data_IF_518591891478
#
_entry.id   IF_518591891478
#
_cell.length_a   1.000
_cell.length_b   1.000
_cell.length_c   1.000
_cell.angle_alpha   90.00
_cell.angle_beta   90.00
_cell.angle_gamma   90.00
#
_symmetry.space_group_name_H-M   'P 1'
#
loop_
_entity.id
_entity.type
_entity.pdbx_description
1 polymer ?
#
# COMPACT_ATOMS: atom_id res chain seq x y z
N UNK A 1 -12.81 -0.41 -44.29
CA UNK A 1 -11.60 0.07 -43.89
C UNK A 1 -12.25 0.90 -42.87
N UNK A 2 -12.80 2.19 -42.40
CA UNK A 2 -13.56 3.13 -41.75
C UNK A 2 -14.09 1.96 -40.45
N UNK A 3 -14.85 0.95 -40.57
CA UNK A 3 -15.26 0.27 -39.42
C UNK A 3 -14.83 -0.59 -38.82
N UNK A 4 -13.44 -0.88 -39.60
CA UNK A 4 -12.17 -1.55 -38.58
C UNK A 4 -11.55 -0.44 -37.69
N UNK A 5 -10.85 0.38 -38.05
CA UNK A 5 -10.18 1.58 -37.43
C UNK A 5 -11.26 2.09 -36.49
N UNK A 6 -12.75 2.46 -36.26
CA UNK A 6 -13.35 2.20 -35.18
C UNK A 6 -13.53 1.34 -34.05
N UNK A 7 -13.40 0.23 -34.63
CA UNK A 7 -14.03 -1.09 -33.62
C UNK A 7 -12.37 -1.19 -32.87
N UNK A 8 -11.18 -1.11 -33.49
CA UNK A 8 -9.60 -1.10 -32.87
C UNK A 8 -9.69 0.70 -31.92
N UNK A 9 -10.55 1.29 -32.42
CA UNK A 9 -10.25 2.61 -31.54
C UNK A 9 -11.34 2.53 -30.30
N UNK A 10 -12.36 1.55 -30.36
CA UNK A 10 -12.82 1.06 -28.99
C UNK A 10 -12.30 0.13 -28.26
N UNK A 11 -11.32 -0.56 -28.73
CA UNK A 11 -10.30 -1.76 -28.08
C UNK A 11 -9.42 -0.86 -27.43
N UNK A 12 -8.78 0.25 -27.82
CA UNK A 12 -7.61 0.61 -27.15
C UNK A 12 -8.46 1.58 -26.22
N UNK A 13 -9.56 2.49 -26.17
CA UNK A 13 -10.57 3.05 -25.18
C UNK A 13 -10.78 2.37 -24.02
N UNK A 14 -11.73 0.97 -24.51
CA UNK A 14 -11.38 -0.22 -23.52
C UNK A 14 -10.24 -0.99 -22.99
N UNK A 15 -9.03 -0.76 -23.41
CA UNK A 15 -8.20 -1.25 -22.54
C UNK A 15 -7.60 -0.26 -21.29
N UNK A 16 -8.16 -0.90 -20.52
CA UNK A 16 -7.93 -0.60 -19.32
C UNK A 16 -6.07 -1.08 -18.99
N UNK A 17 -5.50 -0.29 -19.83
CA UNK A 17 -4.32 -0.24 -19.18
C UNK A 17 -3.74 0.05 -17.91
N UNK A 18 -4.13 -1.23 -17.28
CA UNK A 18 -3.34 -1.57 -15.83
C UNK A 18 -2.30 -0.85 -15.31
N UNK A 19 -1.90 0.75 -16.27
CA UNK A 19 -0.77 1.78 -15.45
C UNK A 19 -1.23 1.55 -14.06
N UNK A 20 -0.33 1.48 -13.30
CA UNK A 20 -0.03 1.85 -11.51
C UNK A 20 -0.18 3.02 -11.58
N UNK A 21 -0.59 3.58 -10.92
CA UNK A 21 -0.54 4.99 -10.31
C UNK A 21 0.73 5.52 -10.17
N UNK A 22 1.25 6.90 -10.62
CA UNK A 22 2.20 7.60 -10.75
C UNK A 22 2.78 8.26 -9.57
N UNK A 23 3.82 8.05 -9.01
CA UNK A 23 4.61 8.78 -7.70
C UNK A 23 3.35 10.34 -7.41
N UNK A 24 3.73 10.94 -8.35
CA UNK A 24 3.16 12.69 -8.60
C UNK A 24 1.66 12.33 -8.27
N UNK A 25 0.97 11.36 -9.12
CA UNK A 25 -0.32 10.92 -8.40
C UNK A 25 -0.88 10.77 -7.24
N UNK A 26 -0.31 9.68 -7.03
CA UNK A 26 -0.15 9.50 -5.75
C UNK A 26 0.27 10.31 -4.49
N UNK A 27 0.88 10.83 -4.70
CA UNK A 27 1.47 12.38 -4.12
C UNK A 27 0.29 13.44 -3.69
N UNK A 28 -0.66 13.56 -4.69
CA UNK A 28 -1.46 14.69 -5.15
C UNK A 28 -2.65 14.24 -4.05
N UNK A 29 -3.05 12.48 -4.05
CA UNK A 29 -3.95 11.87 -3.40
C UNK A 29 -3.61 12.04 -1.36
N UNK A 30 -2.65 11.88 -1.80
CA UNK A 30 -1.62 11.40 -0.43
C UNK A 30 -1.70 13.05 0.64
N UNK A 31 -1.80 13.92 -0.63
CA UNK A 31 -2.00 15.58 0.17
C UNK A 31 -3.31 16.06 0.34
N UNK A 32 -4.19 15.23 -0.51
CA UNK A 32 -5.86 15.49 -0.07
C UNK A 32 -5.89 14.32 1.49
N UNK A 33 -5.58 13.18 1.70
CA UNK A 33 -5.84 12.68 2.34
C UNK A 33 -5.35 13.41 3.69
N UNK A 34 -4.11 13.78 3.48
CA UNK A 34 -3.23 14.72 5.21
C UNK A 34 -4.12 15.55 5.31
N UNK A 35 -5.55 16.34 4.88
CA UNK A 35 -6.17 17.11 5.40
C UNK A 35 -7.29 16.75 6.41
N UNK A 36 -7.57 15.01 6.63
CA UNK A 36 -8.21 14.60 7.49
C UNK A 36 -7.99 15.07 8.65
N UNK A 37 -9.05 15.18 9.61
CA UNK A 37 -8.60 15.58 10.92
C UNK A 37 -8.07 14.25 11.87
N UNK A 38 -8.60 13.08 11.92
CA UNK A 38 -8.26 11.76 12.30
C UNK A 38 -7.93 10.85 10.88
N UNK A 39 -7.15 10.00 11.81
CA UNK A 39 -6.33 8.75 11.00
C UNK A 39 -7.25 7.38 10.85
N UNK A 40 -8.83 7.74 12.02
CA UNK A 40 -9.74 6.53 11.44
C UNK A 40 -10.92 6.57 10.82
N UNK A 41 -10.56 8.26 9.49
CA UNK A 41 -11.55 8.87 8.96
C UNK A 41 -10.86 8.35 7.28
N UNK A 42 -9.55 8.11 7.05
CA UNK A 42 -7.92 7.89 6.04
C UNK A 42 -9.00 7.04 5.25
N UNK A 43 -9.30 6.02 5.43
CA UNK A 43 -10.03 5.02 4.17
C UNK A 43 -11.33 5.38 3.67
N UNK A 44 -11.85 6.16 4.60
CA UNK A 44 -13.39 7.03 3.76
C UNK A 44 -13.17 8.43 3.36
N UNK A 45 -11.86 8.84 3.07
CA UNK A 45 -12.09 10.08 2.03
C UNK A 45 -11.71 9.06 0.59
N UNK A 46 -12.32 9.96 -0.38
CA UNK A 46 -12.40 10.06 -1.79
C UNK A 46 -11.12 9.46 -2.21
N UNK A 47 -9.75 9.95 -2.02
CA UNK A 47 -8.87 9.88 -2.21
C UNK A 47 -8.23 8.44 -2.14
N UNK A 48 -8.61 8.04 -0.49
CA UNK A 48 -8.18 7.03 -0.39
C UNK A 48 -8.80 5.90 -1.09
N UNK A 49 -9.89 6.19 -1.29
CA UNK A 49 -10.86 5.06 -2.19
C UNK A 49 -10.27 5.12 -3.64
N UNK A 50 -9.94 5.95 -4.04
CA UNK A 50 -9.19 5.80 -5.34
C UNK A 50 -8.11 5.16 -5.34
N UNK A 51 -7.27 5.39 -4.23
CA UNK A 51 -5.98 4.65 -4.30
C UNK A 51 -6.12 2.95 -4.23
N UNK A 52 -6.99 2.77 -3.10
CA UNK A 52 -7.53 1.48 -2.78
C UNK A 52 -8.16 0.91 -3.80
N UNK A 53 -9.10 1.49 -4.69
CA UNK A 53 -9.31 0.73 -6.35
C UNK A 53 -8.27 0.61 -6.91
N UNK A 54 -7.08 1.48 -6.71
CA UNK A 54 -5.73 0.09 -7.76
C UNK A 54 -5.63 -0.92 -7.40
N UNK A 55 -5.98 -0.94 -5.68
CA UNK A 55 -4.89 -2.73 -5.05
C UNK A 55 -4.03 -2.93 -5.20
N UNK A 56 -3.45 -3.79 -5.67
CA UNK A 56 -1.99 -4.21 -5.70
C UNK A 56 -1.13 -3.62 -6.34
N UNK A 57 -1.61 -3.09 -7.32
CA UNK A 57 -0.71 -2.00 -8.44
C UNK A 57 -0.35 -0.66 -7.89
N UNK A 58 -1.02 -0.21 -7.08
CA UNK A 58 -0.22 1.01 -6.40
C UNK A 58 0.76 0.71 -4.97
N UNK A 59 1.04 -0.28 -4.63
CA UNK A 59 1.45 -0.86 -2.99
C UNK A 59 3.03 -0.46 -3.68
N UNK A 60 3.59 -0.75 -4.43
CA UNK A 60 4.83 -0.31 -4.65
C UNK A 60 5.41 1.03 -4.72
N UNK A 61 4.44 1.41 -5.76
CA UNK A 61 4.03 3.53 -5.23
C UNK A 61 4.25 3.54 -4.27
N UNK A 62 3.13 3.49 -3.40
CA UNK A 62 3.13 3.58 -2.49
C UNK A 62 3.85 3.48 -1.23
N UNK A 63 4.90 2.71 -1.04
CA UNK A 63 6.07 2.26 -0.33
C UNK A 63 7.50 3.06 -0.90
N UNK A 64 7.32 3.86 -1.93
CA UNK A 64 8.24 5.12 -2.09
C UNK A 64 7.92 6.33 -1.28
N UNK A 65 6.63 6.59 -0.43
CA UNK A 65 6.68 7.75 0.22
C UNK A 65 6.45 6.89 1.67
N UNK A 66 6.72 5.87 2.01
CA UNK A 66 6.79 5.16 3.48
C UNK A 66 8.12 6.33 4.34
N UNK A 67 9.19 6.64 3.96
CA UNK A 67 10.01 7.79 4.33
C UNK A 67 9.65 9.23 4.68
N UNK A 68 8.74 9.55 3.62
CA UNK A 68 8.30 10.53 3.80
C UNK A 68 7.69 10.96 5.42
N UNK A 69 8.42 11.90 6.29
CA UNK A 69 8.15 12.42 7.69
C UNK A 69 7.73 13.74 7.38
N UNK A 70 7.33 14.34 6.53
CA UNK A 70 6.42 15.37 6.54
C UNK A 70 5.27 15.23 7.26
N UNK A 71 5.19 15.79 8.28
CA UNK A 71 3.62 16.03 9.63
C UNK A 71 2.68 16.54 9.15
N UNK A 72 1.54 15.71 9.38
CA UNK A 72 0.26 15.71 8.96
C UNK A 72 -0.82 16.69 9.75
N UNK A 73 -2.01 17.25 9.84
CA UNK A 73 -2.70 17.65 10.50
C UNK A 73 -3.69 16.34 11.18
N UNK A 74 -3.37 15.00 10.23
CA UNK A 74 -4.56 13.95 10.48
C UNK A 74 -3.66 13.08 11.90
N UNK A 75 -4.33 13.45 13.17
CA UNK A 75 -4.91 12.96 13.94
C UNK A 75 -5.02 11.76 14.31
N UNK A 76 -3.81 10.83 14.81
CA UNK A 76 -3.62 9.34 15.80
C UNK A 76 -4.15 9.36 16.95
N UNK A 77 -5.26 9.07 17.64
CA UNK A 77 -5.80 8.57 18.91
C UNK A 77 -4.99 7.25 19.66
N UNK A 78 -4.18 6.59 18.70
CA UNK A 78 -3.57 5.07 18.94
C UNK A 78 -2.19 5.71 19.14
N UNK A 79 -1.45 6.91 18.59
CA UNK A 79 -0.33 7.50 18.61
C UNK A 79 -0.07 8.52 19.74
N UNK A 80 -1.05 9.06 19.91
CA UNK A 80 -1.37 10.39 20.80
C UNK A 80 -0.64 11.63 19.99
N UNK A 81 -0.57 11.75 19.01
CA UNK A 81 0.16 12.55 17.94
C UNK A 81 -0.43 12.41 16.07
N UNK A 82 0.21 13.81 15.29
CA UNK A 82 -0.33 13.93 14.46
C UNK A 82 0.89 12.38 13.25
N UNK A 83 0.16 12.06 12.45
CA UNK A 83 0.92 11.50 11.29
C UNK A 83 1.31 11.97 10.39
N UNK A 84 2.68 11.40 9.75
CA UNK A 84 3.52 11.73 8.91
C UNK A 84 3.14 11.51 7.66
N UNK A 85 3.12 12.11 6.41
CA UNK A 85 2.62 11.73 5.19
C UNK A 85 2.77 9.78 4.95
N UNK A 86 4.56 9.39 5.33
CA UNK A 86 4.81 8.06 4.91
C UNK A 86 3.76 7.30 5.87
N UNK A 87 3.80 7.38 7.17
CA UNK A 87 2.84 6.70 7.97
C UNK A 87 1.03 6.76 7.24
N UNK A 88 0.33 7.34 7.09
CA UNK A 88 -0.66 7.69 6.19
C UNK A 88 -0.43 6.78 4.82
N UNK A 89 0.71 6.69 4.52
CA UNK A 89 0.95 5.65 3.07
C UNK A 89 0.77 4.37 3.58
N UNK A 90 1.85 3.93 4.36
CA UNK A 90 1.65 2.69 5.35
C UNK A 90 0.19 2.16 5.84
N UNK A 91 -0.99 3.29 5.81
CA UNK A 91 -2.21 3.03 6.47
C UNK A 91 -3.23 2.39 5.17
N UNK A 92 -2.54 2.88 4.16
CA UNK A 92 -3.36 2.64 3.03
C UNK A 92 -3.11 1.71 2.56
N UNK A 93 -1.87 1.55 2.23
CA UNK A 93 -0.71 -0.10 1.77
C UNK A 93 -1.52 -1.23 2.56
N UNK A 94 -1.70 -1.07 4.07
CA UNK A 94 -2.26 -2.11 4.77
C UNK A 94 -3.60 -1.92 4.64
N UNK A 95 -4.22 -1.60 4.28
CA UNK A 95 -6.01 -1.57 4.18
C UNK A 95 -6.07 -2.24 2.88
N UNK A 96 -5.02 -2.04 1.47
CA UNK A 96 -5.31 -2.54 0.32
C UNK A 96 -4.43 -4.19 0.56
N UNK A 97 -3.27 -4.29 1.05
CA UNK A 97 -3.24 -5.83 1.20
C UNK A 97 -2.77 -5.74 2.91
N UNK A 98 -3.70 -6.50 3.86
CA UNK A 98 -3.01 -6.80 5.12
C UNK A 98 -1.40 -7.35 5.64
N UNK A 99 -0.51 -6.67 6.00
CA UNK A 99 0.55 -6.30 5.75
C UNK A 99 0.99 -7.52 7.24
N UNK A 100 1.80 -8.74 6.62
CA UNK A 100 2.25 -9.59 8.04
C UNK A 100 3.53 -8.82 8.32
N UNK A 101 2.93 -8.19 9.96
CA UNK A 101 3.39 -7.46 10.89
C UNK A 101 4.41 -7.88 11.45
N UNK A 102 4.42 -8.99 12.15
CA UNK A 102 5.91 -9.24 12.86
C UNK A 102 7.14 -9.62 10.96
N UNK A 103 6.91 -10.26 10.03
CA UNK A 103 7.48 -9.58 9.19
C UNK A 103 8.63 -8.89 8.80
N UNK A 104 7.06 -7.51 8.42
CA UNK A 104 7.74 -6.36 8.28
C UNK A 104 8.24 -5.68 9.24
N UNK A 105 7.71 -5.99 10.29
CA UNK A 105 8.03 -4.53 11.74
C UNK A 105 8.96 -5.55 12.57
N UNK A 106 9.25 -7.15 12.52
CA UNK A 106 10.04 -7.05 13.94
C UNK A 106 9.08 -7.82 15.23
N UNK A 107 7.98 -6.78 15.17
CA UNK A 107 7.64 -7.08 16.18
C UNK A 107 6.08 -8.24 16.51
N UNK A 108 5.70 -8.49 17.42
CA UNK A 108 4.54 -9.44 17.73
C UNK A 108 3.83 -8.93 18.57
N UNK A 109 2.16 -8.05 18.65
CA UNK A 109 1.53 -7.81 19.49
C UNK A 109 0.67 -9.28 20.59
N UNK A 110 1.13 -9.07 21.43
CA UNK A 110 0.31 -10.15 22.17
C UNK A 110 -0.94 -9.99 22.97
N UNK A 111 -0.96 -8.32 22.93
CA UNK A 111 -1.94 -8.02 24.56
C UNK A 111 -3.31 -7.45 23.39
N UNK A 112 -3.35 -7.04 22.38
CA UNK A 112 -4.32 -6.51 21.33
C UNK A 112 -4.91 -5.11 22.30
N UNK A 113 -4.64 -4.83 23.45
CA UNK A 113 -5.07 -3.65 24.11
C UNK A 113 -4.68 -2.01 23.68
N UNK A 114 -3.78 -2.12 22.94
CA UNK A 114 -3.02 -0.77 22.57
C UNK A 114 -3.66 0.01 21.37
N UNK A 115 -4.87 0.74 21.38
CA UNK A 115 -5.29 1.05 20.02
C UNK A 115 -6.91 -0.01 20.20
N UNK A 116 -7.61 -0.21 21.31
CA UNK A 116 -8.73 -0.39 21.28
C UNK A 116 -9.47 -0.09 19.82
N UNK A 117 -10.45 -0.63 19.52
CA UNK A 117 -11.36 0.06 17.97
C UNK A 117 -10.59 1.32 17.19
N UNK A 118 -9.71 0.72 16.91
CA UNK A 118 -8.42 1.31 15.48
C UNK A 118 -9.03 0.59 14.87
N UNK A 119 -9.31 1.19 13.22
CA UNK A 119 -9.81 0.41 12.12
C UNK A 119 -8.32 0.14 11.67
N UNK A 120 -7.80 0.99 11.99
CA UNK A 120 -6.19 0.91 10.99
C UNK A 120 -5.09 -0.10 12.13
N UNK A 121 -5.06 -1.24 12.25
CA UNK A 121 -4.11 -2.24 12.93
C UNK A 121 -2.51 -2.00 12.61
N UNK A 122 -2.22 -1.72 11.34
CA UNK A 122 -0.93 -1.19 11.67
C UNK A 122 -0.27 0.09 12.11
N UNK A 123 -1.30 1.62 12.99
CA UNK A 123 -0.85 1.84 13.21
C UNK A 123 -0.30 1.68 14.81
N UNK A 124 -0.89 0.42 15.44
CA UNK A 124 0.15 0.18 16.38
C UNK A 124 1.60 0.06 16.84
N UNK A 125 2.18 -0.15 15.16
CA UNK A 125 3.33 -0.92 14.91
C UNK A 125 4.41 0.68 14.69
N UNK A 126 3.77 1.88 14.39
CA UNK A 126 4.02 3.35 13.50
C UNK A 126 5.14 3.36 14.77
N UNK A 127 5.53 3.30 15.94
CA UNK A 127 6.94 3.60 16.58
C UNK A 127 8.28 2.66 16.51
N UNK A 128 8.14 1.27 15.95
CA UNK A 128 9.12 0.55 15.58
C UNK A 128 9.19 0.70 14.48
N UNK A 129 8.19 1.12 13.28
CA UNK A 129 8.52 1.59 12.14
C UNK A 129 9.35 2.92 12.39
N UNK A 130 9.27 3.44 12.71
CA UNK A 130 9.76 4.80 12.77
C UNK A 130 11.16 4.92 13.15
N UNK A 131 11.73 3.84 14.22
CA UNK A 131 12.99 3.70 14.83
C UNK A 131 14.06 3.93 13.85
N UNK A 132 14.25 4.06 12.51
CA UNK A 132 14.86 4.20 11.52
C UNK A 132 14.77 5.27 9.94
N UNK A 133 13.63 5.92 10.65
CA UNK A 133 12.64 6.40 9.73
C UNK A 133 12.21 5.69 8.50
N UNK A 134 11.79 4.64 8.99
CA UNK A 134 10.98 3.58 8.20
C UNK A 134 11.61 3.28 6.54
N UNK A 135 13.28 2.98 7.33
CA UNK A 135 14.19 2.14 5.65
C UNK A 135 14.28 0.92 6.25
N UNK A 136 14.19 0.49 6.93
CA UNK A 136 14.10 -1.40 6.99
C UNK A 136 12.80 -1.82 6.64
N UNK A 137 11.76 -0.90 7.40
CA UNK A 137 10.63 -1.46 7.18
C UNK A 137 9.93 -1.26 5.91
N UNK A 138 10.84 -0.05 4.68
CA UNK A 138 10.66 -0.18 3.34
C UNK A 138 11.21 -1.08 2.97
N UNK A 139 12.56 -1.47 3.46
CA UNK A 139 13.02 -2.73 2.48
C UNK A 139 12.38 -4.18 2.45
N UNK A 140 12.17 -4.81 4.15
CA UNK A 140 11.33 -5.54 4.55
C UNK A 140 9.93 -5.67 3.39
N UNK A 141 9.17 -4.72 3.62
CA UNK A 141 7.91 -4.17 2.53
C UNK A 141 7.95 -5.08 1.45
N UNK A 142 8.97 -3.94 0.86
CA UNK A 142 9.33 -4.43 -0.88
C UNK A 142 9.97 -6.06 -1.10
N UNK A 143 10.90 -6.44 -0.38
CA UNK A 143 10.66 -7.79 -0.13
C UNK A 143 9.76 -8.52 0.00
N UNK A 144 9.06 -8.49 0.82
CA UNK A 144 7.27 -8.96 1.19
C UNK A 144 6.53 -8.98 -0.16
N UNK A 145 6.22 -8.02 -0.83
CA UNK A 145 5.50 -8.12 -1.94
C UNK A 145 6.21 -8.58 -2.85
N UNK A 146 7.43 -9.06 -3.07
CA UNK A 146 8.43 -9.64 -4.36
C UNK A 146 7.82 -11.72 -3.80
N UNK A 147 7.78 -11.48 -2.24
CA UNK A 147 8.29 -12.99 -1.99
C UNK A 147 6.97 -13.91 -2.77
N UNK A 148 7.78 -15.33 -2.61
CA UNK A 148 6.55 -16.74 -3.28
C UNK A 148 5.53 -16.72 -2.44
N UNK A 149 5.49 -16.52 -0.80
CA UNK A 149 4.60 -16.69 -0.51
C UNK A 149 3.38 -15.69 0.26
N UNK A 150 3.80 -14.48 -0.64
CA UNK A 150 2.53 -13.67 -1.38
C UNK A 150 1.78 -13.89 -2.63
N UNK A 151 2.41 -14.61 -3.34
CA UNK A 151 1.63 -15.18 -4.53
C UNK A 151 0.55 -16.25 -4.30
N UNK A 152 -0.11 -15.77 -5.41
CA UNK A 152 -1.55 -16.73 -5.11
C UNK A 152 -1.29 -18.27 -5.80
N UNK A 153 -1.73 -19.01 -5.48
CA UNK A 153 -1.37 -20.68 -5.73
C UNK A 153 -0.98 -20.89 -7.62
N UNK A 154 -2.21 -20.25 -8.13
CA UNK A 154 -1.74 -19.98 -9.56
C UNK A 154 -0.17 -19.79 -10.10
N UNK A 155 0.04 -18.26 -10.02
CA UNK A 155 0.97 -17.74 -9.50
C UNK A 155 2.25 -18.38 -9.71
N UNK A 156 2.19 -19.16 -8.05
CA UNK A 156 3.21 -19.99 -8.00
C UNK A 156 3.36 -21.39 -8.51
N UNK A 157 2.24 -21.87 -9.27
CA UNK A 157 2.37 -23.04 -10.20
C UNK A 157 3.06 -22.03 -11.95
N UNK A 158 3.00 -21.27 -11.95
CA UNK A 158 3.54 -20.72 -12.98
C UNK A 158 4.94 -20.85 -13.40
N UNK A 159 5.12 -20.17 -11.79
CA UNK A 159 6.84 -19.53 -11.84
C UNK A 159 7.52 -21.17 -11.73
N UNK A 160 6.77 -22.37 -10.76
CA UNK A 160 7.52 -23.64 -10.91
C UNK A 160 7.77 -24.47 -11.84
N UNK A 161 6.52 -23.71 -12.99
CA UNK A 161 7.05 -24.42 -14.45
C UNK A 161 7.95 -23.83 -15.28
N UNK A 162 8.17 -22.33 -14.68
CA UNK A 162 9.13 -21.39 -15.83
C UNK A 162 10.35 -22.01 -15.07
N UNK A 163 11.04 -22.03 -13.57
CA UNK A 163 12.23 -22.75 -13.16
C UNK A 163 12.35 -24.11 -13.59
N UNK A 164 10.98 -25.01 -13.79
CA UNK A 164 11.49 -26.50 -14.26
C UNK A 164 12.06 -26.72 -15.79
N UNK A 165 11.60 -25.36 -16.65
CA UNK A 165 12.09 -25.28 -18.05
C UNK A 165 13.43 -24.52 -18.28
N UNK A 166 13.98 -24.03 -17.28
CA UNK A 166 15.49 -23.71 -17.26
C UNK A 166 16.04 -23.97 -17.17
N UNK A 167 15.99 -25.37 -15.97
CA UNK A 167 16.70 -26.41 -15.55
C UNK A 167 16.92 -27.44 -16.87
N UNK A 168 15.74 -27.19 -17.63
CA UNK A 168 15.83 -28.81 -18.92
C UNK A 168 16.92 -28.21 -19.95
#
# INVERSE_FOLDING_TARGET
MKKIGLILLTILLNLNLSFSQTESEIDLLLNGISKTENSKEITKTEQSKKIIAFGENSLKTLAEFFTDSTLTKVKSECQERNLTKGEIAIIIADRIEGMPYFIVTGVQNCTMEFCENNPNLIEYYLPWIEKDGGKLFKEKYINWLASYDRKSKSERRKEKRKLKKEKT
#
